data_IF_719832937700
#
_entry.id   IF_719832937700
#
_cell.length_a   1.000
_cell.length_b   1.000
_cell.length_c   1.000
_cell.angle_alpha   90.00
_cell.angle_beta   90.00
_cell.angle_gamma   90.00
#
_symmetry.space_group_name_H-M   'P 1'
#
loop_
_entity.id
_entity.type
_entity.pdbx_description
1 polymer ?
#
# COMPACT_ATOMS: atom_id res chain seq x y z
N UNK A 1 -20.96 -1.34 -79.84
CA UNK A 1 -21.44 0.31 -79.73
C UNK A 1 -22.64 0.49 -80.36
N UNK A 2 -22.62 0.52 -81.99
CA UNK A 2 -24.01 0.62 -82.72
C UNK A 2 -24.55 -0.84 -82.18
N UNK A 3 -24.37 -1.72 -82.14
CA UNK A 3 -25.59 -2.78 -81.75
C UNK A 3 -26.27 -2.83 -80.65
N UNK A 4 -25.92 -1.78 -79.44
CA UNK A 4 -26.51 -1.77 -78.29
C UNK A 4 -28.18 -0.23 -78.67
N UNK A 5 -27.84 0.65 -78.93
CA UNK A 5 -28.24 1.61 -79.36
C UNK A 5 -29.29 1.31 -80.56
N UNK A 6 -28.78 0.54 -81.53
CA UNK A 6 -30.38 -0.07 -82.34
C UNK A 6 -30.87 -1.06 -81.90
N UNK A 7 -30.92 -1.67 -80.53
CA UNK A 7 -31.95 -2.36 -80.21
C UNK A 7 -32.60 -1.31 -78.94
N UNK A 8 -32.71 -0.47 -78.81
CA UNK A 8 -33.11 0.86 -78.36
C UNK A 8 -33.37 0.24 -76.24
N UNK A 9 -32.48 -0.51 -75.84
CA UNK A 9 -32.54 -1.39 -74.65
C UNK A 9 -31.95 -0.13 -73.35
N UNK A 10 -30.85 0.35 -74.15
CA UNK A 10 -30.10 1.02 -72.99
C UNK A 10 -29.82 2.95 -73.52
N UNK A 11 -30.18 3.90 -73.23
CA UNK A 11 -29.57 5.16 -73.51
C UNK A 11 -28.11 5.48 -72.81
N UNK A 12 -27.01 5.50 -73.56
CA UNK A 12 -25.82 5.49 -73.35
C UNK A 12 -25.08 6.84 -72.45
N UNK A 13 -26.11 8.05 -72.96
CA UNK A 13 -26.00 9.52 -72.23
C UNK A 13 -26.61 9.41 -70.94
N UNK A 14 -27.85 8.73 -71.14
CA UNK A 14 -28.20 8.93 -69.26
C UNK A 14 -27.46 7.78 -68.37
N UNK A 15 -26.71 6.56 -68.81
CA UNK A 15 -25.14 5.85 -68.18
C UNK A 15 -24.09 6.62 -67.96
N UNK A 16 -23.63 7.52 -68.96
CA UNK A 16 -23.02 8.73 -68.60
C UNK A 16 -23.34 9.45 -67.46
N UNK A 17 -24.17 10.00 -67.78
CA UNK A 17 -24.27 11.32 -66.62
C UNK A 17 -24.90 10.35 -65.12
N UNK A 18 -25.53 9.31 -64.98
CA UNK A 18 -25.49 8.41 -63.93
C UNK A 18 -23.94 8.09 -63.13
N UNK A 19 -23.12 7.51 -64.52
CA UNK A 19 -21.95 7.26 -64.15
C UNK A 19 -21.33 8.28 -63.40
N UNK A 20 -21.59 9.58 -64.03
CA UNK A 20 -20.47 10.96 -63.42
C UNK A 20 -21.60 11.24 -62.02
N UNK A 21 -22.51 11.11 -62.42
CA UNK A 21 -23.35 11.91 -60.80
C UNK A 21 -23.14 10.82 -59.87
N UNK A 22 -22.79 9.27 -60.20
CA UNK A 22 -22.41 8.47 -59.23
C UNK A 22 -21.03 8.66 -58.61
N UNK A 23 -19.95 9.03 -59.44
CA UNK A 23 -18.46 9.29 -59.00
C UNK A 23 -18.45 10.61 -58.23
N UNK A 24 -19.40 11.86 -58.33
CA UNK A 24 -19.59 12.86 -58.36
C UNK A 24 -19.89 12.74 -56.63
N UNK A 25 -20.89 12.06 -56.22
CA UNK A 25 -21.58 11.61 -55.03
C UNK A 25 -20.73 10.91 -54.28
N UNK A 26 -19.46 9.86 -54.84
CA UNK A 26 -18.95 8.88 -54.22
C UNK A 26 -17.57 10.02 -53.68
N UNK A 27 -17.34 11.08 -54.47
CA UNK A 27 -16.36 11.97 -54.23
C UNK A 27 -16.36 12.78 -52.81
N UNK A 28 -17.05 13.42 -52.63
CA UNK A 28 -18.08 14.44 -51.78
C UNK A 28 -18.61 13.41 -50.21
N UNK A 29 -18.71 12.62 -50.70
CA UNK A 29 -19.02 11.81 -49.65
C UNK A 29 -17.48 11.03 -48.65
N UNK A 30 -16.45 10.63 -49.50
CA UNK A 30 -15.16 10.80 -48.94
C UNK A 30 -14.53 11.97 -48.40
N UNK A 31 -14.47 12.79 -49.09
CA UNK A 31 -13.86 13.89 -48.83
C UNK A 31 -14.32 14.53 -47.47
N UNK A 32 -15.57 14.56 -47.00
CA UNK A 32 -16.15 14.92 -46.02
C UNK A 32 -15.97 13.88 -44.84
N UNK A 33 -15.69 12.61 -44.93
CA UNK A 33 -15.48 11.21 -43.66
C UNK A 33 -13.81 12.21 -43.75
N UNK A 34 -13.10 12.48 -44.71
CA UNK A 34 -11.50 13.09 -44.50
C UNK A 34 -11.72 13.79 -44.09
N UNK A 35 -12.40 15.17 -44.02
CA UNK A 35 -12.50 16.18 -43.38
C UNK A 35 -12.46 16.24 -41.96
N UNK A 36 -13.76 15.45 -41.94
CA UNK A 36 -14.34 14.63 -40.24
C UNK A 36 -13.33 14.09 -39.18
N UNK A 37 -11.95 13.41 -40.41
CA UNK A 37 -11.23 12.31 -39.51
C UNK A 37 -9.97 13.45 -39.31
N UNK A 38 -9.92 14.92 -39.75
CA UNK A 38 -8.68 15.53 -39.90
C UNK A 38 -8.68 16.12 -38.02
N UNK A 39 -8.08 15.91 -37.09
CA UNK A 39 -7.80 16.13 -35.87
C UNK A 39 -8.04 17.61 -35.51
N UNK A 40 -8.81 18.05 -34.91
CA UNK A 40 -9.64 19.92 -34.89
C UNK A 40 -8.28 20.41 -34.67
N UNK A 41 -7.64 21.41 -34.87
CA UNK A 41 -6.19 21.70 -34.48
C UNK A 41 -6.69 22.36 -32.77
N UNK A 42 -6.44 21.42 -31.73
CA UNK A 42 -6.46 22.17 -30.71
C UNK A 42 -6.01 23.59 -30.04
N UNK A 43 -6.93 24.19 -29.67
CA UNK A 43 -6.74 25.77 -29.17
C UNK A 43 -6.21 25.70 -28.16
N UNK A 44 -5.04 25.89 -28.50
CA UNK A 44 -3.46 26.17 -27.73
C UNK A 44 -3.98 26.50 -26.22
N UNK A 45 -4.70 27.93 -27.15
CA UNK A 45 -5.06 29.22 -25.70
C UNK A 45 -5.65 28.80 -24.91
N UNK A 46 -6.71 28.30 -25.50
CA UNK A 46 -8.22 27.41 -24.42
C UNK A 46 -7.33 26.55 -23.65
N UNK A 47 -6.44 26.10 -24.06
CA UNK A 47 -6.17 25.09 -22.86
C UNK A 47 -5.16 25.89 -21.66
N UNK A 48 -4.29 26.90 -22.33
CA UNK A 48 -3.28 27.73 -21.16
C UNK A 48 -4.30 28.47 -20.05
N UNK A 49 -5.70 28.67 -20.95
CA UNK A 49 -6.20 29.36 -19.98
C UNK A 49 -7.19 28.59 -18.96
N UNK A 50 -7.05 27.29 -19.57
CA UNK A 50 -7.85 26.43 -18.40
C UNK A 50 -6.70 25.75 -17.41
N UNK A 51 -5.90 25.53 -18.10
CA UNK A 51 -4.17 25.32 -16.45
C UNK A 51 -4.02 26.22 -15.82
N UNK A 52 -5.02 25.93 -14.59
CA UNK A 52 -4.23 27.00 -13.43
C UNK A 52 -2.30 25.49 -12.92
N UNK A 53 -1.50 26.71 -13.56
CA UNK A 53 -0.60 25.36 -13.14
C UNK A 53 -0.36 26.25 -11.77
N UNK A 54 -0.25 25.31 -10.54
CA UNK A 54 0.04 26.16 -9.39
C UNK A 54 1.21 26.48 -9.15
N UNK A 55 1.39 27.13 -7.87
CA UNK A 55 2.58 27.81 -7.39
C UNK A 55 4.04 26.50 -7.24
N UNK A 56 5.16 27.16 -7.77
CA UNK A 56 5.70 26.29 -7.47
C UNK A 56 5.89 25.81 -5.82
N UNK A 57 5.42 24.64 -5.24
CA UNK A 57 5.16 24.41 -3.67
C UNK A 57 6.77 23.76 -3.31
N UNK A 58 7.46 24.70 -2.35
CA UNK A 58 8.82 23.96 -1.98
C UNK A 58 8.41 22.53 -1.24
N UNK A 59 8.87 21.34 -2.12
CA UNK A 59 8.89 20.03 -1.67
C UNK A 59 9.92 20.11 -0.74
N UNK A 60 9.50 19.82 0.97
CA UNK A 60 10.52 19.28 1.99
C UNK A 60 12.02 18.62 1.21
N UNK A 61 12.87 19.30 1.23
CA UNK A 61 13.86 18.65 0.69
C UNK A 61 14.26 17.40 2.09
N UNK A 62 14.12 16.18 1.14
CA UNK A 62 14.68 15.53 1.89
C UNK A 62 16.25 15.43 2.62
N UNK A 63 16.56 15.56 3.86
CA UNK A 63 17.88 15.84 4.10
C UNK A 63 18.84 14.61 3.87
N UNK A 64 19.19 14.66 3.02
CA UNK A 64 20.37 13.66 2.19
C UNK A 64 21.09 13.03 3.03
N UNK A 65 21.92 13.37 4.38
CA UNK A 65 22.25 13.41 5.34
C UNK A 65 22.12 13.69 6.89
N UNK A 66 21.03 13.15 7.61
CA UNK A 66 21.08 13.13 8.74
C UNK A 66 22.11 11.82 9.59
N UNK A 67 23.65 12.32 8.81
CA UNK A 67 24.14 11.29 9.84
C UNK A 67 24.44 11.99 11.03
N UNK A 68 23.51 11.64 12.07
CA UNK A 68 23.86 12.23 13.65
C UNK A 68 24.86 11.24 13.96
N UNK A 69 25.75 11.50 14.47
CA UNK A 69 27.01 10.61 15.43
C UNK A 69 26.08 9.94 16.54
N UNK A 70 26.71 8.83 16.60
CA UNK A 70 26.05 8.03 18.36
C UNK A 70 26.10 8.87 19.13
N UNK A 71 27.33 9.41 18.98
CA UNK A 71 27.70 10.38 20.15
C UNK A 71 26.60 11.83 20.47
N UNK A 72 26.44 12.46 18.96
CA UNK A 72 25.26 13.63 19.19
C UNK A 72 23.99 13.00 19.84
N UNK A 73 23.75 11.75 19.72
CA UNK A 73 22.40 11.52 19.71
C UNK A 73 22.29 11.48 21.52
N UNK A 74 23.33 10.22 22.13
CA UNK A 74 23.59 10.54 23.23
C UNK A 74 23.68 11.87 24.24
N UNK A 75 24.57 12.35 23.59
CA UNK A 75 24.74 14.29 24.21
C UNK A 75 23.37 14.74 24.11
N UNK A 76 22.47 14.84 23.26
CA UNK A 76 20.97 15.17 23.19
C UNK A 76 20.31 14.43 23.89
N UNK A 77 20.04 13.21 24.15
CA UNK A 77 19.61 12.91 25.09
C UNK A 77 19.80 12.86 26.38
N UNK A 78 21.22 13.01 26.84
CA UNK A 78 21.74 13.60 28.16
C UNK A 78 21.25 15.55 28.47
N UNK A 79 20.93 16.08 27.24
CA UNK A 79 20.33 17.20 27.27
C UNK A 79 19.08 17.75 28.04
N UNK A 80 18.22 16.68 27.23
CA UNK A 80 16.89 16.16 27.53
C UNK A 80 16.58 15.79 29.37
N UNK A 81 17.52 14.86 29.46
CA UNK A 81 17.31 14.31 30.89
C UNK A 81 18.11 15.77 32.08
N UNK A 82 19.03 16.38 31.31
CA UNK A 82 19.28 17.53 32.78
C UNK A 82 18.89 18.32 32.00
N UNK A 83 17.80 18.75 31.63
CA UNK A 83 17.45 19.99 31.31
C UNK A 83 15.63 19.70 32.57
N UNK A 84 16.24 20.42 33.37
CA UNK A 84 14.55 20.33 34.33
C UNK A 84 13.65 20.82 33.44
N UNK A 85 12.30 19.90 33.77
CA UNK A 85 11.47 19.96 32.97
C UNK A 85 10.87 21.82 33.14
N UNK A 86 10.82 22.52 31.90
CA UNK A 86 10.23 23.98 32.02
C UNK A 86 9.43 23.28 31.29
N UNK A 87 8.07 23.26 32.04
CA UNK A 87 6.73 23.63 31.42
C UNK A 87 6.84 24.60 30.15
N UNK A 88 7.00 24.48 29.29
CA UNK A 88 6.89 25.93 28.26
C UNK A 88 7.36 25.05 26.89
N UNK A 89 6.75 23.60 26.76
CA UNK A 89 6.48 23.65 25.18
C UNK A 89 5.00 23.10 24.98
N UNK A 90 4.41 24.36 23.79
CA UNK A 90 3.48 24.26 23.49
C UNK A 90 1.98 23.61 23.76
N UNK A 91 0.90 23.62 24.35
CA UNK A 91 -0.37 22.97 24.33
C UNK A 91 -0.91 22.14 23.44
N UNK A 92 -0.43 22.36 22.32
CA UNK A 92 -0.45 21.17 21.18
C UNK A 92 0.47 19.90 20.78
N UNK A 93 1.46 20.30 21.21
CA UNK A 93 2.59 18.76 20.98
C UNK A 93 2.10 17.79 22.57
N UNK A 94 1.83 18.26 23.69
CA UNK A 94 1.67 17.33 24.86
C UNK A 94 0.11 16.89 24.44
N UNK A 95 -0.70 17.80 23.65
CA UNK A 95 -2.75 17.09 23.42
C UNK A 95 -2.65 15.63 22.54
N UNK A 96 -1.30 15.69 21.52
CA UNK A 96 -1.46 15.02 20.61
C UNK A 96 -0.60 13.35 21.43
N UNK A 97 0.50 13.52 22.06
CA UNK A 97 1.28 12.41 22.63
C UNK A 97 -0.09 12.43 23.88
N UNK A 98 -1.10 12.78 24.33
CA UNK A 98 -2.14 12.46 25.53
C UNK A 98 -2.89 11.93 24.75
N UNK A 99 -3.51 11.80 23.70
CA UNK A 99 -4.70 11.32 22.72
C UNK A 99 -3.77 10.12 22.43
N UNK A 100 -2.48 9.85 21.62
CA UNK A 100 -2.04 8.58 21.89
C UNK A 100 -1.99 8.10 22.84
N UNK A 101 -1.23 7.86 24.12
CA UNK A 101 -1.02 7.34 24.98
C UNK A 101 -2.17 6.41 25.63
N UNK A 102 -3.30 7.45 26.19
CA UNK A 102 -4.93 6.61 26.66
C UNK A 102 -5.32 5.56 25.58
N UNK A 103 -5.44 6.18 24.52
CA UNK A 103 -6.12 4.81 23.63
C UNK A 103 -5.07 3.65 23.20
N UNK A 104 -3.82 4.38 23.26
CA UNK A 104 -2.62 3.11 23.46
C UNK A 104 -2.72 2.07 24.72
N UNK A 105 -2.63 2.41 25.79
CA UNK A 105 -2.78 1.89 26.93
C UNK A 105 -4.20 0.90 26.63
N UNK A 106 -5.17 1.62 26.37
CA UNK A 106 -6.81 0.71 26.44
C UNK A 106 -5.59 -0.21 25.24
N UNK A 107 -5.69 -0.16 24.08
CA UNK A 107 -5.09 -1.32 22.97
C UNK A 107 -3.96 -2.15 23.88
N UNK A 108 -3.54 -1.66 24.39
CA UNK A 108 -2.32 -2.67 25.04
C UNK A 108 -2.83 -3.92 25.65
N UNK A 109 -3.37 -3.41 26.73
CA UNK A 109 -4.38 -3.76 27.63
C UNK A 109 -5.29 -4.68 27.47
N UNK A 110 -5.94 -4.56 26.23
CA UNK A 110 -6.80 -5.38 24.97
C UNK A 110 -5.86 -6.36 24.25
N UNK A 111 -4.50 -5.80 24.29
CA UNK A 111 -3.60 -7.33 23.43
C UNK A 111 -2.95 -7.88 24.51
N UNK A 112 -3.28 -7.40 25.70
CA UNK A 112 -2.57 -8.43 26.92
C UNK A 112 -3.47 -9.43 27.23
N UNK A 113 -4.82 -9.08 27.33
CA UNK A 113 -6.41 -10.23 27.87
C UNK A 113 -6.14 -11.49 26.70
N UNK A 114 -6.23 -10.59 25.42
CA UNK A 114 -6.18 -11.71 24.45
C UNK A 114 -4.55 -12.93 24.12
N UNK A 115 -3.62 -12.11 25.05
CA UNK A 115 -2.47 -12.64 24.70
C UNK A 115 -2.81 -13.78 26.10
N UNK A 116 -2.86 -13.44 27.17
CA UNK A 116 -3.53 -14.57 27.99
C UNK A 116 -4.50 -15.67 27.74
N UNK A 117 -5.50 -15.35 26.92
CA UNK A 117 -6.13 -16.39 26.65
C UNK A 117 -5.50 -17.42 25.36
N UNK A 118 -4.85 -16.69 24.32
CA UNK A 118 -3.62 -17.47 23.33
C UNK A 118 -2.82 -17.88 23.99
N UNK A 119 -2.10 -17.98 25.04
CA UNK A 119 -1.12 -18.53 26.00
C UNK A 119 -1.80 -20.01 26.95
N UNK A 120 -2.83 -19.60 27.12
CA UNK A 120 -3.15 -20.64 27.75
C UNK A 120 -4.15 -21.82 26.41
N UNK A 121 -4.49 -21.63 25.15
CA UNK A 121 -4.56 -22.18 24.24
C UNK A 121 -3.17 -22.92 23.41
N UNK A 122 -2.08 -21.74 23.52
CA UNK A 122 -0.89 -22.79 23.16
C UNK A 122 0.10 -23.93 23.99
N UNK A 123 -0.28 -23.29 25.62
CA UNK A 123 -0.12 -24.11 26.26
C UNK A 123 -1.05 -25.77 26.38
N UNK A 124 -2.15 -25.54 26.13
CA UNK A 124 -3.30 -27.06 25.75
C UNK A 124 -2.31 -27.88 24.03
N UNK A 125 -1.83 -27.30 23.42
CA UNK A 125 -1.58 -27.69 22.22
C UNK A 125 0.29 -27.85 22.66
N UNK A 126 0.94 -27.00 23.07
CA UNK A 126 2.17 -27.88 24.00
C UNK A 126 1.81 -29.55 24.90
N UNK A 127 0.43 -29.08 26.08
CA UNK A 127 0.62 -30.23 26.81
C UNK A 127 1.91 -30.53 27.34
N UNK A 128 2.63 -31.70 27.23
CA UNK A 128 3.57 -32.39 27.56
C UNK A 128 4.96 -32.28 26.41
N UNK A 129 4.81 -31.27 25.46
CA UNK A 129 5.95 -31.42 24.23
C UNK A 129 6.42 -29.99 24.56
N UNK A 130 7.78 -30.06 24.70
CA UNK A 130 8.28 -28.64 24.71
C UNK A 130 8.74 -27.95 23.57
N UNK A 131 8.41 -28.72 22.33
CA UNK A 131 8.70 -28.17 21.27
C UNK A 131 7.85 -28.73 20.22
N UNK A 132 7.11 -27.71 19.23
CA UNK A 132 6.12 -28.16 17.80
C UNK A 132 6.17 -27.36 17.00
N UNK A 133 6.21 -27.46 15.87
CA UNK A 133 5.81 -27.32 14.28
C UNK A 133 4.77 -26.32 14.37
N UNK A 134 5.75 -25.19 14.19
CA UNK A 134 4.76 -23.62 13.57
C UNK A 134 3.14 -24.05 12.89
N UNK A 135 2.97 -25.50 12.00
CA UNK A 135 2.13 -25.70 11.18
C UNK A 135 0.81 -25.85 12.13
N UNK A 136 1.58 -26.96 13.40
CA UNK A 136 -0.13 -27.17 14.20
C UNK A 136 -0.40 -25.93 15.00
N UNK A 137 -0.07 -24.49 14.96
CA UNK A 137 0.01 -23.12 15.30
C UNK A 137 -1.21 -22.81 14.11
N UNK A 138 -0.88 -22.84 13.21
CA UNK A 138 -1.63 -21.94 12.24
C UNK A 138 -2.67 -23.29 11.58
N UNK A 139 -3.23 -24.32 11.52
CA UNK A 139 -3.66 -25.33 10.91
C UNK A 139 -4.74 -24.48 11.08
N UNK A 140 -5.82 -24.75 9.91
CA UNK A 140 -7.15 -24.52 10.09
C UNK A 140 -7.64 -23.26 10.50
N UNK A 141 -6.85 -22.46 10.29
CA UNK A 141 -7.69 -21.18 10.41
C UNK A 141 -7.22 -19.89 9.14
N UNK A 142 -8.10 -19.27 9.34
CA UNK A 142 -8.18 -17.90 8.10
C UNK A 142 -6.67 -17.56 7.87
N UNK A 143 -5.88 -16.78 6.62
CA UNK A 143 -4.79 -15.82 6.56
C UNK A 143 -5.15 -14.60 7.86
N UNK A 144 -6.13 -14.02 7.96
CA UNK A 144 -6.27 -12.98 9.01
C UNK A 144 -6.05 -13.16 10.41
N UNK A 145 -6.61 -14.70 11.23
CA UNK A 145 -6.27 -15.71 12.07
C UNK A 145 -4.93 -15.93 11.75
N UNK A 146 -4.24 -16.43 10.99
CA UNK A 146 -3.08 -16.98 11.32
C UNK A 146 -1.95 -15.40 11.60
N UNK A 147 -2.35 -14.40 10.86
CA UNK A 147 -1.61 -13.44 11.03
C UNK A 147 -1.87 -12.48 12.61
N UNK A 148 -2.75 -12.55 12.88
CA UNK A 148 -3.37 -12.24 14.24
C UNK A 148 -2.62 -13.07 15.29
N UNK A 149 -2.42 -14.86 15.38
CA UNK A 149 -1.86 -15.58 15.87
C UNK A 149 -0.44 -15.23 15.78
N UNK A 150 0.35 -14.81 14.86
CA UNK A 150 1.71 -14.57 14.36
C UNK A 150 2.13 -13.41 15.14
N UNK A 151 1.20 -12.69 15.39
CA UNK A 151 1.11 -11.26 15.96
C UNK A 151 1.77 -11.73 17.66
N UNK A 152 0.56 -12.05 18.42
CA UNK A 152 0.65 -12.79 19.56
C UNK A 152 1.61 -13.53 19.82
N UNK A 153 2.30 -14.11 18.49
CA UNK A 153 3.32 -14.97 19.39
C UNK A 153 4.38 -14.63 19.42
N UNK A 154 4.55 -13.10 18.60
CA UNK A 154 5.72 -12.78 19.08
C UNK A 154 6.27 -11.80 20.14
N UNK A 155 4.56 -11.16 20.94
CA UNK A 155 4.60 -10.85 22.05
C UNK A 155 4.58 -11.64 22.63
N UNK A 156 4.24 -13.55 23.04
CA UNK A 156 4.75 -14.14 23.85
C UNK A 156 5.81 -14.87 23.76
N UNK A 157 7.17 -14.45 22.67
CA UNK A 157 8.36 -14.63 22.78
C UNK A 157 8.89 -13.43 23.11
N UNK A 158 8.28 -12.37 23.02
CA UNK A 158 8.90 -11.24 23.53
C UNK A 158 9.22 -11.18 25.12
N UNK A 159 7.53 -11.71 25.83
CA UNK A 159 6.96 -11.83 27.31
C UNK A 159 8.39 -12.90 27.66
N UNK A 160 9.00 -13.68 26.98
CA UNK A 160 10.06 -14.68 26.96
C UNK A 160 9.43 -15.85 27.26
N UNK A 161 8.19 -16.55 27.03
CA UNK A 161 7.44 -17.19 27.58
C UNK A 161 7.65 -18.68 26.44
N UNK A 162 8.04 -17.92 25.22
CA UNK A 162 8.33 -18.85 24.00
C UNK A 162 9.60 -18.65 23.44
N UNK A 163 10.08 -19.56 23.03
CA UNK A 163 11.35 -19.02 21.97
C UNK A 163 11.32 -19.50 20.65
N UNK A 164 11.30 -18.71 19.52
CA UNK A 164 11.40 -18.84 18.18
C UNK A 164 12.37 -19.24 17.68
N UNK A 165 12.76 -20.71 16.65
CA UNK A 165 13.28 -21.16 16.09
C UNK A 165 13.55 -20.84 15.03
N UNK A 166 14.04 -19.76 14.13
CA UNK A 166 14.40 -19.81 12.76
C UNK A 166 15.60 -20.45 11.91
N UNK A 167 15.21 -20.61 10.77
CA UNK A 167 16.50 -21.06 9.62
C UNK A 167 17.33 -19.72 9.38
N UNK A 168 18.32 -19.85 8.39
CA UNK A 168 19.06 -19.21 8.05
C UNK A 168 18.31 -17.98 6.55
N UNK A 169 17.30 -18.44 6.14
CA UNK A 169 15.96 -17.60 5.94
C UNK A 169 14.79 -16.99 6.73
N UNK A 170 15.21 -16.84 8.11
CA UNK A 170 14.28 -16.30 8.39
C UNK A 170 12.84 -17.23 9.04
N UNK A 171 12.86 -18.03 8.11
CA UNK A 171 11.47 -19.01 8.20
C UNK A 171 11.47 -19.68 9.63
N UNK A 172 10.54 -19.40 10.29
CA UNK A 172 10.20 -19.72 11.60
C UNK A 172 10.01 -21.28 11.72
N UNK A 173 10.78 -22.36 12.04
CA UNK A 173 10.90 -23.87 12.09
C UNK A 173 10.42 -24.60 12.78
N UNK A 174 10.45 -23.79 14.48
CA UNK A 174 10.08 -24.43 15.35
C UNK A 174 9.75 -23.72 16.35
N UNK A 175 8.66 -24.12 17.44
CA UNK A 175 8.38 -23.53 18.63
C UNK A 175 8.46 -24.04 19.76
N UNK A 176 9.88 -23.43 21.03
CA UNK A 176 9.88 -24.07 21.87
C UNK A 176 8.99 -23.33 22.96
N UNK A 177 8.83 -23.45 23.96
CA UNK A 177 8.01 -23.70 25.29
C UNK A 177 9.55 -23.40 26.41
N UNK A 178 9.35 -22.03 26.64
CA UNK A 178 10.51 -21.79 28.06
C UNK A 178 9.37 -22.06 29.18
N UNK A 179 9.67 -23.13 29.83
CA UNK A 179 8.81 -23.35 31.19
C UNK A 179 10.40 -23.02 32.20
N UNK A 180 9.80 -21.42 32.23
CA UNK A 180 10.74 -20.64 33.22
C UNK A 180 10.39 -21.27 34.71
N UNK A 181 11.10 -22.73 34.91
CA UNK A 181 10.89 -23.22 36.19
C UNK A 181 12.75 -22.74 36.29
N UNK A 182 13.25 -21.74 36.73
CA UNK A 182 14.83 -21.12 36.88
C UNK A 182 14.60 -19.72 37.31
N UNK A 183 14.24 -19.38 38.89
CA UNK A 183 14.65 -18.46 39.38
C UNK A 183 15.64 -17.45 39.34
N UNK A 184 15.58 -16.50 38.72
CA UNK A 184 16.36 -15.19 39.06
C UNK A 184 16.46 -15.10 39.90
N UNK A 185 17.51 -15.94 41.30
CA UNK A 185 17.96 -15.33 42.10
C UNK A 185 18.78 -13.96 42.05
N UNK A 186 18.65 -13.26 42.32
CA UNK A 186 18.88 -11.83 42.37
C UNK A 186 20.46 -11.75 43.42
N UNK A 187 21.38 -11.48 42.57
CA UNK A 187 22.76 -11.70 42.74
C UNK A 187 23.71 -10.44 42.47
N UNK A 188 23.55 -9.05 43.51
CA UNK A 188 24.46 -8.39 43.90
C UNK A 188 24.93 -7.20 43.11
#
# INVERSE_FOLDING_TARGET
>A
MEELERKNLLDLNSCGVAAYSAATIHRMKTELLLKADKPKPVDREKIRELMIVPPPVDLPCMPEFMITTINELVQALRSIFMKPEKKNGGEEERMLLEVFDVKLDEFLVRIEERLEEFLEGLRRIFGDKEIIDPRDIFSGVDRLEAARRFILLLFAAAKGVVELIEDDEHRLIAVKWNDRSGGAKGEN
#
